data_IF_387601079278
#
_entry.id   IF_387601079278
#
_cell.length_a   1.000
_cell.length_b   1.000
_cell.length_c   1.000
_cell.angle_alpha   90.00
_cell.angle_beta   90.00
_cell.angle_gamma   90.00
#
_symmetry.space_group_name_H-M   'P 1'
#
loop_
_entity.id
_entity.type
_entity.pdbx_description
1 polymer ?
#
# COMPACT_ATOMS: atom_id res chain seq x y z
N UNK A 1 -0.34 -15.08 -1.19
CA UNK A 1 0.17 -14.22 -1.87
C UNK A 1 1.68 -13.94 -1.06
N UNK A 2 2.40 -14.08 -2.24
CA UNK A 2 3.99 -13.10 -1.98
C UNK A 2 4.00 -11.71 -2.86
N UNK A 3 3.40 -10.62 -2.23
CA UNK A 3 4.16 -9.66 -2.87
C UNK A 3 5.48 -8.68 -2.52
N UNK A 4 5.72 -7.86 -3.34
CA UNK A 4 6.76 -7.31 -3.36
C UNK A 4 6.35 -6.08 -2.58
N UNK A 5 7.43 -5.67 -1.18
CA UNK A 5 7.32 -4.43 -0.24
C UNK A 5 7.16 -3.25 -1.45
N UNK A 6 8.27 -3.04 -2.02
CA UNK A 6 8.57 -2.06 -2.77
C UNK A 6 8.37 -2.67 -4.31
N UNK A 7 7.84 -2.41 -4.89
CA UNK A 7 7.20 -2.97 -6.55
C UNK A 7 8.37 -2.05 -7.24
N UNK A 8 8.54 -3.45 -7.68
CA UNK A 8 9.69 -3.83 -8.47
C UNK A 8 10.30 -2.95 -10.53
N UNK A 9 8.47 -2.29 -10.41
CA UNK A 9 8.54 -2.24 -11.76
C UNK A 9 10.02 -2.36 -12.77
N UNK A 10 9.90 -3.73 -13.07
CA UNK A 10 10.65 -4.00 -14.35
C UNK A 10 12.41 -3.79 -13.84
N UNK A 11 12.84 -3.40 -12.41
CA UNK A 11 14.16 -3.44 -12.21
C UNK A 11 14.39 -5.47 -11.74
N UNK A 12 15.29 -6.09 -12.11
CA UNK A 12 15.64 -7.36 -12.27
C UNK A 12 16.09 -7.39 -10.54
N UNK A 13 16.98 -6.47 -10.10
CA UNK A 13 17.66 -6.81 -8.58
C UNK A 13 16.23 -6.75 -7.64
N UNK A 14 15.50 -6.11 -7.66
CA UNK A 14 14.38 -5.29 -6.82
C UNK A 14 13.40 -7.24 -7.47
N UNK A 15 13.37 -7.12 -8.10
CA UNK A 15 12.31 -8.54 -8.46
C UNK A 15 12.90 -9.93 -7.64
N UNK A 16 14.46 -10.06 -7.73
CA UNK A 16 15.16 -11.52 -7.26
C UNK A 16 15.35 -10.89 -5.67
N UNK A 17 15.62 -9.64 -5.40
CA UNK A 17 16.08 -9.26 -4.19
C UNK A 17 15.31 -8.49 -2.95
N UNK A 18 14.19 -8.13 -3.53
CA UNK A 18 13.76 -7.15 -2.94
C UNK A 18 12.82 -7.65 -1.64
N UNK A 19 12.36 -7.15 -1.11
CA UNK A 19 11.36 -7.74 0.35
C UNK A 19 10.18 -8.36 -0.27
N UNK A 20 9.53 -9.08 0.28
CA UNK A 20 8.48 -9.99 0.08
C UNK A 20 7.27 -9.75 1.41
N UNK A 21 6.27 -9.44 1.11
CA UNK A 21 4.84 -9.22 2.26
C UNK A 21 3.80 -10.77 2.16
N UNK A 22 3.57 -10.97 2.82
CA UNK A 22 2.52 -12.02 2.37
C UNK A 22 0.97 -11.60 2.89
N UNK A 23 0.45 -11.54 2.04
CA UNK A 23 -0.85 -10.85 1.76
C UNK A 23 -1.77 -11.87 1.23
N UNK A 24 -3.05 -11.80 1.66
CA UNK A 24 -4.08 -13.05 1.41
C UNK A 24 -4.47 -12.21 -0.50
N UNK A 25 -5.17 -13.13 -1.10
CA UNK A 25 -5.38 -12.80 -2.53
C UNK A 25 -6.16 -11.06 -3.07
N UNK A 26 -7.70 -11.21 -1.65
CA UNK A 26 -7.85 -9.80 -1.84
C UNK A 26 -6.91 -8.70 -1.05
N UNK A 27 -6.04 -8.24 -0.34
CA UNK A 27 -5.57 -7.68 0.20
C UNK A 27 -4.53 -7.14 -0.71
N UNK A 28 -3.73 -8.38 -1.16
CA UNK A 28 -2.89 -8.03 -2.83
C UNK A 28 -3.80 -7.26 -3.64
N UNK A 29 -4.88 -7.88 -4.41
CA UNK A 29 -5.34 -7.25 -5.27
C UNK A 29 -6.21 -6.09 -5.24
N UNK A 30 -6.65 -5.63 -4.10
CA UNK A 30 -7.33 -4.69 -4.00
C UNK A 30 -6.98 -3.32 -2.92
N UNK A 31 -6.03 -3.46 -1.95
CA UNK A 31 -5.95 -2.35 -0.49
C UNK A 31 -3.78 -1.92 -1.15
N UNK A 32 -3.03 -3.22 -1.29
CA UNK A 32 -1.83 -2.98 -1.80
C UNK A 32 -1.53 -2.20 -3.04
N UNK A 33 -3.13 -2.37 -4.00
CA UNK A 33 -2.42 -2.16 -5.34
C UNK A 33 -3.22 -0.58 -4.90
N UNK A 34 -3.70 -0.29 -4.18
CA UNK A 34 -4.78 0.87 -4.36
C UNK A 34 -3.76 1.75 -3.86
N UNK A 35 -3.22 1.87 -2.52
CA UNK A 35 -2.18 1.81 -2.20
C UNK A 35 -1.14 2.55 -2.78
N UNK A 36 -0.38 1.78 -3.96
CA UNK A 36 0.33 2.02 -4.95
C UNK A 36 0.10 3.11 -5.61
N UNK A 37 -0.88 2.90 -6.21
CA UNK A 37 -1.64 3.88 -7.19
C UNK A 37 -2.33 5.51 -6.76
N UNK A 38 -2.52 5.64 -5.49
CA UNK A 38 -2.69 6.74 -4.86
C UNK A 38 -1.73 7.60 -4.16
N UNK A 39 -0.41 6.04 -3.60
CA UNK A 39 0.48 7.18 -2.63
C UNK A 39 -0.22 6.98 -1.11
N UNK A 40 -1.76 6.71 -0.65
CA UNK A 40 -1.71 6.30 0.88
C UNK A 40 -2.62 5.81 0.95
N UNK A 41 -2.81 4.98 2.53
CA UNK A 41 -4.34 3.81 2.49
C UNK A 41 -5.59 5.02 3.06
N UNK A 42 -6.67 4.19 2.86
CA UNK A 42 -8.20 4.93 3.33
C UNK A 42 -8.52 4.46 4.57
N UNK A 43 -7.97 3.80 5.53
CA UNK A 43 -8.01 3.14 6.65
C UNK A 43 -8.77 4.31 7.40
N UNK A 44 -9.28 3.90 8.30
CA UNK A 44 -9.90 5.19 9.53
C UNK A 44 -10.28 4.33 10.48
N UNK A 45 -9.73 5.22 11.57
CA UNK A 45 -10.20 4.82 12.67
C UNK A 45 -11.15 5.19 13.78
N UNK A 46 -11.63 5.08 14.84
CA UNK A 46 -12.98 4.68 15.44
C UNK A 46 -13.67 5.80 15.51
N UNK A 47 -13.51 7.10 15.02
CA UNK A 47 -14.00 8.33 14.73
C UNK A 47 -14.35 8.57 13.14
N UNK A 48 -14.40 7.69 12.07
CA UNK A 48 -14.25 7.21 10.89
C UNK A 48 -13.15 8.82 10.49
N UNK A 49 -12.55 8.82 10.66
CA UNK A 49 -10.89 10.09 10.18
C UNK A 49 -10.09 9.11 9.83
N UNK A 50 -9.50 9.43 8.23
CA UNK A 50 -8.22 8.93 7.77
C UNK A 50 -7.41 8.64 8.66
N UNK A 51 -6.53 7.61 9.13
CA UNK A 51 -5.35 7.41 9.82
C UNK A 51 -3.98 7.25 9.31
N UNK A 52 -4.19 7.14 7.96
CA UNK A 52 -2.94 7.80 6.90
C UNK A 52 -2.67 9.29 6.92
N UNK A 53 -1.31 10.16 7.25
CA UNK A 53 -0.97 11.53 7.28
C UNK A 53 -0.93 11.72 5.63
N UNK A 54 -1.08 11.38 4.91
CA UNK A 54 -0.49 11.32 3.25
C UNK A 54 -2.15 11.47 2.80
N UNK A 55 -3.22 11.17 3.18
CA UNK A 55 -4.44 11.02 3.04
C UNK A 55 -5.19 12.60 2.75
N UNK A 56 -5.54 13.00 1.21
CA UNK A 56 -6.25 14.21 1.34
C UNK A 56 -7.09 15.05 2.51
N UNK A 57 -7.46 14.35 3.06
CA UNK A 57 -8.49 15.06 4.35
C UNK A 57 -7.18 15.38 5.34
N UNK A 58 -6.37 15.16 5.27
CA UNK A 58 -4.98 15.62 6.47
C UNK A 58 -5.07 16.37 6.03
N UNK A 59 -4.27 17.37 5.03
CA UNK A 59 -3.78 18.15 3.97
C UNK A 59 -3.90 19.51 5.01
N UNK A 60 -5.03 19.64 5.32
CA UNK A 60 -5.58 20.87 6.14
C UNK A 60 -5.38 20.50 7.48
N UNK A 61 -5.31 19.90 8.23
CA UNK A 61 -5.49 19.16 10.10
C UNK A 61 -4.03 19.94 10.86
#
# INVERSE_FOLDING_TARGET
MFDHVEPHRGDWTLFCLGALQSLCSPCHSSTKQRIEARGFDVAVDADGWPTDPNHPANRHR
#
